data_IF_078438221736
#
_entry.id   IF_078438221736
#
_cell.length_a   1.000
_cell.length_b   1.000
_cell.length_c   1.000
_cell.angle_alpha   90.00
_cell.angle_beta   90.00
_cell.angle_gamma   90.00
#
_symmetry.space_group_name_H-M   'P 1'
#
loop_
_entity.id
_entity.type
_entity.pdbx_description
1 polymer ?
#
# COMPACT_ATOMS: atom_id res chain seq x y z
N UNK A 1 -24.45 1.88 -4.09
CA UNK A 1 -23.23 1.77 -4.32
C UNK A 1 -22.10 1.60 -4.05
N UNK A 2 -21.84 2.70 -3.30
CA UNK A 2 -20.73 2.71 -2.44
C UNK A 2 -20.13 2.26 -1.38
N UNK A 3 -21.25 1.41 -0.61
CA UNK A 3 -21.01 0.19 0.64
C UNK A 3 -20.53 -0.20 -0.06
N UNK A 4 -20.91 -0.94 -1.38
CA UNK A 4 -20.66 -2.46 -1.52
C UNK A 4 -19.18 -2.58 -2.62
N UNK A 5 -18.70 -1.13 -2.81
CA UNK A 5 -17.43 -0.67 -3.25
C UNK A 5 -16.30 -1.20 -1.95
N UNK A 6 -16.72 -0.14 -0.67
CA UNK A 6 -16.29 -0.42 0.40
C UNK A 6 -16.17 -1.97 0.82
N UNK A 7 -16.82 -2.80 0.97
CA UNK A 7 -16.81 -4.04 1.00
C UNK A 7 -15.79 -5.02 0.46
N UNK A 8 -16.13 -4.74 -0.58
CA UNK A 8 -15.51 -5.70 -2.02
C UNK A 8 -13.92 -5.14 -1.91
N UNK A 9 -13.57 -4.10 -1.70
CA UNK A 9 -11.75 -3.70 -1.44
C UNK A 9 -11.46 -3.96 0.13
N UNK A 10 -12.07 -4.71 1.05
CA UNK A 10 -11.16 -4.20 2.44
C UNK A 10 -10.08 -5.59 2.62
N UNK A 11 -9.14 -5.29 2.55
CA UNK A 11 -7.84 -5.66 2.46
C UNK A 11 -7.79 -7.12 3.31
N UNK A 12 -7.15 -8.27 3.11
CA UNK A 12 -7.14 -9.02 4.05
C UNK A 12 -5.67 -8.77 4.98
N UNK A 13 -5.97 -8.48 6.25
CA UNK A 13 -4.60 -8.18 7.15
C UNK A 13 -3.77 -9.22 6.72
N UNK A 14 -2.03 -8.54 6.74
CA UNK A 14 -1.50 -9.28 6.45
C UNK A 14 -0.01 -9.39 7.28
N UNK A 15 -0.54 -8.55 8.47
CA UNK A 15 0.85 -8.00 9.53
C UNK A 15 0.15 -8.84 10.55
N UNK A 16 0.97 -9.82 11.16
CA UNK A 16 0.80 -10.81 12.13
C UNK A 16 1.87 -10.56 13.70
N UNK A 17 1.34 -10.75 14.90
CA UNK A 17 2.67 -11.00 15.88
C UNK A 17 2.54 -12.34 16.58
N UNK A 18 1.43 -13.21 16.19
CA UNK A 18 1.75 -14.57 16.77
C UNK A 18 2.46 -15.27 16.12
N UNK A 19 3.94 -15.79 16.28
CA UNK A 19 4.17 -17.08 15.26
C UNK A 19 3.94 -17.74 15.05
N UNK A 20 2.82 -18.43 16.06
CA UNK A 20 2.42 -20.09 16.16
C UNK A 20 1.29 -19.84 15.25
N UNK A 21 0.96 -19.15 14.89
CA UNK A 21 -0.50 -19.18 14.46
C UNK A 21 0.02 -18.93 12.51
N UNK A 22 1.53 -18.29 12.27
CA UNK A 22 1.79 -18.38 10.89
C UNK A 22 2.14 -19.71 10.20
N UNK A 23 1.56 -19.85 9.06
CA UNK A 23 2.17 -20.34 7.49
C UNK A 23 3.11 -19.56 7.06
N UNK A 24 3.57 -20.16 6.29
CA UNK A 24 4.97 -19.88 5.22
C UNK A 24 4.57 -18.38 4.86
N UNK A 25 3.92 -18.45 4.28
CA UNK A 25 3.04 -16.80 3.69
C UNK A 25 2.90 -15.62 4.96
N UNK A 26 2.61 -16.04 6.15
CA UNK A 26 2.15 -15.38 7.33
C UNK A 26 3.54 -15.18 7.55
N UNK A 27 4.40 -15.78 7.72
CA UNK A 27 5.92 -15.73 7.97
C UNK A 27 6.86 -14.35 7.01
N UNK A 28 6.38 -14.89 6.12
CA UNK A 28 7.09 -14.10 4.50
C UNK A 28 6.57 -12.76 4.51
N UNK A 29 5.85 -12.24 5.08
CA UNK A 29 5.06 -11.07 5.67
C UNK A 29 5.75 -10.02 7.23
N UNK A 30 5.97 -11.14 7.37
CA UNK A 30 6.35 -10.59 9.12
C UNK A 30 7.82 -11.49 9.72
N UNK A 31 8.39 -11.80 9.20
CA UNK A 31 9.30 -12.26 9.51
C UNK A 31 10.92 -11.36 9.89
N UNK A 32 10.16 -9.82 9.53
CA UNK A 32 11.30 -8.53 9.86
C UNK A 32 10.11 -7.96 10.81
N UNK A 33 10.64 -6.85 11.71
CA UNK A 33 9.86 -6.43 12.56
C UNK A 33 10.41 -4.91 13.38
N UNK A 34 9.96 -4.34 13.71
CA UNK A 34 10.60 -3.24 14.57
C UNK A 34 10.36 -3.75 15.94
N UNK A 35 11.24 -3.96 17.24
CA UNK A 35 10.61 -3.67 18.54
C UNK A 35 10.44 -2.94 18.99
N UNK A 36 9.83 -3.02 20.67
CA UNK A 36 9.51 -1.92 21.37
C UNK A 36 10.81 -1.19 21.69
N UNK A 37 11.80 -0.83 21.66
CA UNK A 37 12.86 -0.84 21.57
C UNK A 37 13.58 0.33 20.25
N UNK A 38 12.96 -0.08 18.85
CA UNK A 38 13.36 0.50 17.46
C UNK A 38 14.53 -0.10 17.29
N UNK A 39 14.25 -1.07 17.57
CA UNK A 39 15.78 -2.44 16.90
C UNK A 39 14.76 -3.39 16.00
N UNK A 40 15.67 -3.34 14.73
CA UNK A 40 15.03 -4.64 13.82
C UNK A 40 15.29 -5.86 14.33
N UNK A 41 14.32 -6.65 14.03
CA UNK A 41 14.56 -7.60 14.34
C UNK A 41 14.35 -9.21 12.82
N UNK A 42 14.69 -10.53 13.35
CA UNK A 42 14.45 -10.78 12.85
C UNK A 42 14.00 -12.42 13.30
N UNK A 43 12.65 -12.89 12.70
CA UNK A 43 12.25 -14.22 13.06
C UNK A 43 11.86 -15.22 12.38
N UNK A 44 12.23 -16.50 12.53
CA UNK A 44 11.85 -17.84 11.66
C UNK A 44 10.44 -18.50 13.03
N UNK A 45 10.51 -20.00 12.90
CA UNK A 45 9.72 -20.70 13.56
C UNK A 45 10.63 -21.39 14.98
N UNK A 46 11.65 -20.82 14.86
CA UNK A 46 12.87 -21.65 15.78
C UNK A 46 13.40 -19.97 16.42
N UNK A 47 13.78 -19.21 15.52
CA UNK A 47 14.47 -18.15 16.62
C UNK A 47 13.82 -16.66 16.03
N UNK A 48 13.97 -16.04 17.11
CA UNK A 48 13.75 -14.25 17.18
C UNK A 48 15.10 -13.63 17.89
N UNK A 49 15.79 -13.02 16.67
CA UNK A 49 16.65 -12.11 17.08
C UNK A 49 17.34 -10.85 16.31
N UNK A 50 17.73 -10.05 17.01
CA UNK A 50 18.57 -8.83 17.03
C UNK A 50 18.94 -9.25 14.90
N UNK A 51 18.47 -7.86 14.42
CA UNK A 51 19.42 -8.16 13.09
C UNK A 51 20.87 -7.87 12.89
N UNK A 52 21.01 -6.96 13.68
CA UNK A 52 23.07 -7.21 13.80
C UNK A 52 23.64 -7.96 14.52
N UNK A 53 22.98 -8.84 15.41
CA UNK A 53 23.59 -10.19 16.64
C UNK A 53 23.32 -11.22 15.10
N UNK A 54 22.36 -11.35 14.29
CA UNK A 54 21.99 -12.15 13.11
C UNK A 54 23.27 -12.02 12.04
N UNK A 55 23.23 -10.68 11.90
CA UNK A 55 24.30 -10.47 11.10
C UNK A 55 25.70 -10.56 11.34
N UNK A 56 25.71 -10.08 12.89
CA UNK A 56 27.79 -10.34 13.55
C UNK A 56 27.63 -12.36 13.30
N UNK A 57 26.67 -12.51 13.67
CA UNK A 57 26.36 -14.29 13.92
C UNK A 57 26.92 -14.60 12.44
N UNK A 58 26.49 -14.17 10.98
CA UNK A 58 27.08 -14.68 10.11
C UNK A 58 28.16 -15.10 9.72
N UNK A 59 28.36 -13.02 9.70
CA UNK A 59 30.14 -12.40 9.77
C UNK A 59 31.20 -13.71 10.40
N UNK A 60 30.93 -14.11 12.08
CA UNK A 60 31.80 -14.84 12.56
C UNK A 60 31.43 -16.42 12.14
N UNK A 61 30.20 -17.10 11.32
CA UNK A 61 30.43 -18.60 10.98
C UNK A 61 30.93 -18.35 8.83
N UNK A 62 31.06 -17.58 8.61
CA UNK A 62 31.10 -17.29 6.86
C UNK A 62 32.02 -16.63 6.51
N UNK A 63 32.73 -15.99 7.10
CA UNK A 63 34.10 -15.15 7.02
C UNK A 63 35.46 -15.70 7.83
N UNK A 64 37.15 -15.68 7.21
CA UNK A 64 37.81 -16.16 8.10
C UNK A 64 38.34 -15.41 8.98
N UNK A 65 37.89 -14.01 8.91
CA UNK A 65 38.40 -12.60 10.17
C UNK A 65 37.75 -12.75 10.60
N UNK A 66 37.93 -12.90 12.83
CA UNK A 66 37.35 -12.37 13.44
C UNK A 66 37.03 -10.39 13.47
N UNK A 67 36.25 -10.26 13.49
CA UNK A 67 36.11 -9.04 13.18
C UNK A 67 34.64 -8.22 14.77
N UNK A 68 35.83 -7.30 15.36
CA UNK A 68 35.06 -6.45 16.39
C UNK A 68 34.91 -5.06 16.33
N UNK A 69 33.49 -4.44 16.72
CA UNK A 69 33.18 -3.20 16.32
C UNK A 69 32.80 -2.75 18.25
N UNK A 70 33.15 -1.54 18.25
CA UNK A 70 33.00 -0.69 19.36
C UNK A 70 31.44 -0.21 19.92
N UNK A 71 30.62 -0.02 18.85
CA UNK A 71 29.71 -0.09 18.72
C UNK A 71 28.62 -0.40 17.93
N UNK A 72 27.09 -0.30 18.20
CA UNK A 72 26.31 -0.52 17.17
C UNK A 72 26.50 0.10 15.58
N UNK A 73 26.71 1.61 16.33
CA UNK A 73 26.64 2.91 15.08
C UNK A 73 28.19 2.05 14.01
N UNK A 74 29.19 1.66 14.83
CA UNK A 74 30.46 0.87 13.90
C UNK A 74 29.71 0.09 12.81
N UNK A 75 29.09 -1.01 13.98
CA UNK A 75 28.77 -2.00 13.10
C UNK A 75 28.41 -1.80 11.83
N UNK A 76 27.17 -0.61 11.98
CA UNK A 76 26.34 -0.82 10.92
C UNK A 76 26.71 0.59 9.56
N UNK A 77 27.60 1.08 9.99
CA UNK A 77 28.77 2.08 9.36
C UNK A 77 29.53 1.06 8.24
N UNK A 78 30.03 0.13 8.87
CA UNK A 78 30.84 -0.38 8.61
C UNK A 78 30.46 -1.40 7.33
N UNK A 79 28.88 -2.26 7.43
CA UNK A 79 28.02 -3.14 6.56
C UNK A 79 27.72 -1.79 5.84
N UNK A 80 27.57 -0.36 6.12
CA UNK A 80 27.09 0.49 4.36
C UNK A 80 28.60 0.49 3.98
N UNK A 81 30.12 0.39 4.34
CA UNK A 81 30.50 0.29 3.12
C UNK A 81 30.91 -0.95 1.81
N UNK A 82 30.64 -1.94 3.01
CA UNK A 82 30.54 -3.27 2.04
C UNK A 82 29.71 -3.52 0.64
N UNK A 83 28.29 -2.54 1.22
CA UNK A 83 26.97 -2.53 0.53
C UNK A 83 27.32 -1.48 -1.31
N UNK A 84 28.30 -1.07 -0.51
CA UNK A 84 29.13 0.47 -1.74
C UNK A 84 30.25 -0.47 -2.72
N UNK A 85 30.89 -1.14 -1.55
CA UNK A 85 31.94 -1.69 -2.42
C UNK A 85 32.54 -3.05 -2.74
N UNK A 86 32.16 -3.90 -2.05
CA UNK A 86 32.30 -5.05 -2.43
C UNK A 86 31.15 -5.84 -3.20
N UNK A 87 29.62 -5.24 -3.22
CA UNK A 87 28.51 -5.70 -3.56
C UNK A 87 28.00 -7.28 -3.49
N UNK A 88 27.36 -7.97 -4.10
CA UNK A 88 26.85 -9.43 -3.37
C UNK A 88 27.68 -10.28 -3.94
N UNK A 89 28.93 -10.44 -4.50
CA UNK A 89 30.10 -11.24 -5.09
C UNK A 89 31.00 -11.73 -3.68
N UNK A 90 30.92 -10.92 -2.89
CA UNK A 90 31.66 -11.15 -1.90
C UNK A 90 30.98 -11.64 -0.93
N UNK A 91 31.16 -12.47 0.51
CA UNK A 91 30.68 -13.12 1.70
C UNK A 91 30.25 -11.46 2.62
N UNK A 92 30.78 -10.53 2.76
CA UNK A 92 30.47 -9.84 3.43
C UNK A 92 29.69 -8.56 2.62
N UNK A 93 30.00 -8.34 1.08
CA UNK A 93 28.86 -7.98 0.74
C UNK A 93 27.48 -8.46 0.78
N UNK A 94 27.15 -9.90 0.22
CA UNK A 94 26.37 -10.23 0.72
C UNK A 94 25.55 -10.46 2.34
N UNK A 95 26.48 -10.70 2.60
CA UNK A 95 26.01 -10.06 4.44
C UNK A 95 25.71 -8.83 4.60
N UNK A 96 26.26 -8.06 4.09
CA UNK A 96 25.72 -6.45 4.55
C UNK A 96 24.39 -6.21 3.67
N UNK A 97 24.49 -6.69 2.46
CA UNK A 97 22.74 -6.46 1.64
C UNK A 97 21.95 -7.27 2.14
N UNK A 98 21.79 -8.49 3.16
CA UNK A 98 20.72 -9.12 3.64
C UNK A 98 20.62 -9.00 4.91
N UNK A 99 21.63 -8.30 5.74
CA UNK A 99 21.26 -7.25 6.81
C UNK A 99 20.04 -5.63 6.36
N UNK A 100 20.56 -5.25 5.39
CA UNK A 100 19.76 -4.32 4.90
C UNK A 100 19.03 -4.31 4.13
N UNK A 101 18.79 -5.68 3.81
CA UNK A 101 17.12 -6.14 3.57
C UNK A 101 16.36 -6.29 4.81
N UNK A 102 17.01 -6.96 5.94
CA UNK A 102 16.33 -7.18 7.37
C UNK A 102 15.48 -5.89 7.93
N UNK A 103 16.43 -4.60 7.72
CA UNK A 103 15.88 -3.53 7.85
C UNK A 103 14.54 -3.01 6.93
N UNK A 104 14.86 -2.98 5.71
CA UNK A 104 14.00 -2.72 4.69
C UNK A 104 12.49 -3.43 5.09
N UNK A 105 12.79 -4.69 5.27
CA UNK A 105 11.52 -5.28 5.80
C UNK A 105 11.06 -5.13 6.84
N UNK A 106 11.21 -4.76 8.38
CA UNK A 106 10.88 -4.39 9.69
C UNK A 106 10.04 -3.14 9.23
N UNK A 107 10.66 -2.28 8.61
CA UNK A 107 10.56 -0.79 8.11
C UNK A 107 8.89 -0.69 7.31
N UNK A 108 9.17 -2.19 6.58
CA UNK A 108 8.20 -1.87 5.81
C UNK A 108 6.70 -2.59 6.19
N UNK A 109 6.70 -3.31 6.53
CA UNK A 109 6.33 -4.22 7.81
C UNK A 109 5.31 -3.52 8.61
N UNK A 110 5.92 -2.69 9.38
CA UNK A 110 5.58 -1.97 10.48
C UNK A 110 4.56 -0.56 10.05
N UNK A 111 5.30 0.17 8.39
CA UNK A 111 4.54 0.66 7.79
C UNK A 111 2.81 0.22 7.18
N UNK A 112 3.43 -0.95 6.81
CA UNK A 112 1.54 -1.62 6.21
C UNK A 112 1.01 -1.98 7.68
N UNK A 113 1.38 -2.61 8.71
CA UNK A 113 0.98 -2.45 10.21
C UNK A 113 0.03 -1.19 10.15
N UNK A 114 0.74 -0.26 10.01
CA UNK A 114 0.14 1.09 10.60
C UNK A 114 -1.39 1.45 9.79
N UNK A 115 -1.12 0.87 8.17
CA UNK A 115 -1.95 1.49 7.14
C UNK A 115 -3.40 0.24 7.58
N UNK A 116 -3.00 -0.85 7.95
CA UNK A 116 -3.87 -1.95 8.48
C UNK A 116 -4.64 -1.15 9.66
N UNK A 117 -4.21 -1.10 10.60
CA UNK A 117 -4.45 -0.34 11.29
C UNK A 117 -5.60 0.45 11.67
N UNK A 118 -5.43 1.68 10.56
CA UNK A 118 -5.70 2.59 10.20
C UNK A 118 -6.92 2.30 9.12
N UNK A 119 -7.57 1.28 8.42
CA UNK A 119 -8.58 0.66 7.71
C UNK A 119 -8.84 -0.21 8.73
N UNK A 120 -8.60 -0.87 9.82
CA UNK A 120 -10.02 -1.46 11.03
C UNK A 120 -10.15 -0.44 11.77
N UNK A 121 -9.95 0.47 12.01
CA UNK A 121 -10.16 1.70 12.87
C UNK A 121 -11.53 2.81 12.21
N UNK A 122 -11.45 2.54 10.67
CA UNK A 122 -12.31 2.73 9.95
C UNK A 122 -11.79 4.17 9.84
N UNK A 123 -10.60 4.66 9.79
CA UNK A 123 -9.54 6.26 9.33
C UNK A 123 -8.18 5.70 7.91
N UNK A 124 -8.53 5.09 7.50
CA UNK A 124 -8.18 4.70 6.11
C UNK A 124 -9.09 5.18 4.77
N UNK A 125 -9.25 6.28 4.04
CA UNK A 125 -10.00 6.48 2.62
C UNK A 125 -9.53 6.38 1.80
N UNK A 126 -10.55 5.74 1.43
CA UNK A 126 -10.45 4.99 -0.19
C UNK A 126 -11.42 5.83 -0.87
N UNK A 127 -11.02 6.88 -2.13
CA UNK A 127 -12.16 8.06 -2.59
C UNK A 127 -12.20 7.44 -3.75
N UNK A 128 -13.23 7.23 -4.58
CA UNK A 128 -13.88 6.67 -5.98
C UNK A 128 -12.97 7.52 -7.12
N UNK A 129 -12.20 8.73 -6.70
CA UNK A 129 -11.54 9.34 -7.75
C UNK A 129 -10.47 10.00 -7.09
N UNK A 130 -9.96 10.71 -7.54
CA UNK A 130 -8.56 11.88 -7.61
C UNK A 130 -8.84 12.75 -8.53
N UNK A 131 -8.39 14.01 -8.08
CA UNK A 131 -8.00 15.67 -8.91
C UNK A 131 -7.26 14.96 -10.16
N UNK A 132 -7.86 15.52 -10.85
CA UNK A 132 -7.03 15.39 -12.42
C UNK A 132 -7.75 13.89 -13.00
N UNK A 133 -8.38 13.09 -12.21
CA UNK A 133 -9.24 12.40 -13.49
C UNK A 133 -10.35 12.73 -14.37
N UNK A 134 -11.14 12.02 -14.84
CA UNK A 134 -12.29 12.04 -15.51
C UNK A 134 -13.49 11.88 -15.25
N UNK A 135 -14.66 12.40 -14.95
CA UNK A 135 -15.67 12.08 -13.97
C UNK A 135 -16.63 11.83 -15.27
N UNK A 136 -17.89 11.51 -15.88
CA UNK A 136 -18.69 11.41 -16.73
C UNK A 136 -19.83 11.62 -16.12
N UNK A 137 -20.95 12.84 -16.58
CA UNK A 137 -22.32 13.27 -16.52
C UNK A 137 -22.73 12.66 -17.43
N UNK A 138 -24.22 12.21 -17.06
CA UNK A 138 -25.31 11.99 -18.41
C UNK A 138 -26.19 13.48 -18.00
N UNK A 139 -26.04 14.18 -19.18
CA UNK A 139 -27.16 15.38 -18.81
C UNK A 139 -28.00 14.67 -20.17
N UNK A 140 -29.18 15.87 -19.42
CA UNK A 140 -30.66 15.95 -20.11
C UNK A 140 -30.77 17.59 -20.91
N UNK A 141 -30.91 17.09 -22.23
CA UNK A 141 -31.27 18.36 -22.64
C UNK A 141 -32.78 18.22 -23.70
N UNK A 142 -33.40 19.37 -23.25
CA UNK A 142 -34.94 19.70 -23.89
C UNK A 142 -34.92 20.38 -24.93
N UNK A 143 -34.24 21.10 -25.24
CA UNK A 143 -34.26 22.32 -26.39
C UNK A 143 -33.06 22.21 -27.24
N UNK A 144 -33.27 22.23 -28.82
CA UNK A 144 -34.88 22.04 -29.37
C UNK A 144 -35.65 20.71 -29.53
N UNK A 145 -34.60 19.53 -28.94
CA UNK A 145 -34.94 18.15 -29.11
C UNK A 145 -34.83 17.77 -27.55
N UNK A 146 -35.49 17.02 -27.26
CA UNK A 146 -35.45 15.75 -25.89
C UNK A 146 -34.07 14.85 -26.34
N UNK A 147 -33.06 14.88 -25.92
CA UNK A 147 -32.13 13.76 -25.63
C UNK A 147 -31.22 13.64 -24.63
N UNK A 148 -30.09 12.63 -24.28
CA UNK A 148 -29.05 12.75 -23.45
C UNK A 148 -27.92 12.11 -24.13
N UNK A 149 -26.74 13.04 -23.45
CA UNK A 149 -25.46 12.74 -23.89
C UNK A 149 -24.76 12.62 -22.53
N UNK A 150 -23.54 12.11 -22.73
CA UNK A 150 -22.53 12.26 -21.62
C UNK A 150 -21.60 13.84 -22.30
N UNK A 151 -21.41 14.06 -20.54
CA UNK A 151 -20.23 14.78 -20.62
C UNK A 151 -19.19 14.61 -19.94
N UNK A 152 -18.09 14.96 -20.45
CA UNK A 152 -16.60 14.90 -19.68
C UNK A 152 -16.14 15.95 -18.79
N UNK A 153 -16.39 15.75 -17.35
CA UNK A 153 -15.24 16.88 -16.48
C UNK A 153 -14.13 16.11 -15.81
N UNK A 154 -13.02 17.07 -15.93
CA UNK A 154 -11.77 17.06 -14.93
C UNK A 154 -12.11 16.95 -13.38
N UNK A 155 -11.99 15.96 -12.54
CA UNK A 155 -12.05 16.09 -11.05
C UNK A 155 -11.23 17.53 -10.63
N UNK A 156 -11.78 18.94 -10.15
CA UNK A 156 -11.22 19.95 -9.47
C UNK A 156 -10.61 19.64 -8.20
N UNK A 157 -11.78 18.86 -7.46
CA UNK A 157 -11.41 18.61 -5.66
C UNK A 157 -12.26 17.54 -5.48
N UNK A 158 -12.12 17.00 -4.50
CA UNK A 158 -12.45 15.73 -3.93
C UNK A 158 -12.93 16.02 -2.32
N UNK A 159 -13.57 15.15 -2.00
CA UNK A 159 -13.97 15.27 -0.26
C UNK A 159 -14.17 13.74 -0.06
N UNK A 160 -14.60 13.69 1.37
CA UNK A 160 -15.18 12.24 1.52
C UNK A 160 -16.99 11.68 0.88
N UNK A 161 -17.50 12.96 0.62
CA UNK A 161 -19.14 12.68 0.30
C UNK A 161 -19.11 13.04 -1.35
N UNK A 162 -18.43 13.59 -1.82
CA UNK A 162 -18.61 14.37 -3.02
C UNK A 162 -17.24 14.79 -3.48
N UNK A 163 -17.58 14.90 -5.13
CA UNK A 163 -16.15 15.44 -6.17
C UNK A 163 -16.79 16.21 -6.52
N UNK A 164 -15.48 17.51 -6.79
CA UNK A 164 -15.90 19.03 -7.99
C UNK A 164 -15.70 18.76 -8.99
N UNK A 165 -16.35 19.23 -9.75
CA UNK A 165 -16.09 19.56 -11.19
C UNK A 165 -17.19 20.94 -11.82
N UNK A 166 -16.62 21.01 -12.70
CA UNK A 166 -16.78 22.75 -13.51
C UNK A 166 -17.85 23.35 -12.34
N UNK A 167 -16.64 23.54 -11.45
CA UNK A 167 -17.12 24.53 -10.32
C UNK A 167 -18.28 24.11 -9.17
N UNK A 168 -18.85 23.27 -9.34
CA UNK A 168 -19.89 22.38 -8.71
C UNK A 168 -19.42 21.29 -8.09
N UNK A 169 -19.98 20.83 -6.77
CA UNK A 169 -19.96 19.62 -5.89
C UNK A 169 -21.07 18.96 -5.95
N UNK A 170 -20.90 18.04 -6.95
CA UNK A 170 -21.61 16.70 -6.58
C UNK A 170 -21.55 15.21 -5.91
N UNK A 171 -22.95 14.77 -5.26
CA UNK A 171 -22.33 14.00 -4.14
C UNK A 171 -21.77 12.21 -5.17
N UNK A 172 -21.73 11.36 -4.51
CA UNK A 172 -20.49 10.16 -4.99
C UNK A 172 -21.95 9.31 -5.44
N UNK A 173 -23.09 9.67 -4.54
CA UNK A 173 -24.53 8.77 -5.18
C UNK A 173 -25.15 9.50 -5.53
N UNK A 174 -24.88 10.84 -6.70
CA UNK A 174 -25.88 11.17 -8.05
C UNK A 174 -25.96 10.57 -8.85
N UNK A 175 -27.60 10.09 -9.40
CA UNK A 175 -27.48 9.28 -10.42
C UNK A 175 -26.94 9.12 -11.84
N UNK A 176 -26.36 10.64 -12.06
CA UNK A 176 -25.99 10.99 -13.33
C UNK A 176 -24.42 10.66 -13.62
N UNK A 177 -23.59 10.33 -12.42
CA UNK A 177 -22.12 10.77 -12.17
C UNK A 177 -21.95 9.33 -12.66
N UNK A 178 -20.85 8.99 -13.14
CA UNK A 178 -19.73 7.61 -13.47
C UNK A 178 -18.60 8.08 -13.42
N UNK A 179 -17.47 7.50 -12.69
CA UNK A 179 -16.42 7.01 -12.48
C UNK A 179 -15.21 6.85 -13.94
N UNK A 180 -16.10 5.56 -14.47
CA UNK A 180 -15.64 5.11 -15.81
C UNK A 180 -16.71 5.24 -16.83
N UNK A 181 -15.79 5.86 -18.25
CA UNK A 181 -16.82 5.80 -19.29
C UNK A 181 -18.00 4.71 -19.71
N UNK A 182 -17.14 3.45 -19.52
CA UNK A 182 -18.13 2.00 -20.18
C UNK A 182 -19.21 2.48 -19.39
N UNK A 183 -19.42 2.19 -17.90
CA UNK A 183 -20.42 2.49 -16.87
C UNK A 183 -21.68 3.64 -17.31
N UNK A 184 -21.11 5.14 -18.19
CA UNK A 184 -21.42 6.03 -18.06
C UNK A 184 -22.72 5.95 -19.56
N UNK A 185 -21.88 5.09 -20.73
CA UNK A 185 -22.40 4.61 -21.50
C UNK A 185 -23.48 3.55 -21.77
N UNK A 186 -23.38 2.44 -21.02
CA UNK A 186 -24.14 1.36 -20.60
C UNK A 186 -25.48 2.14 -19.87
N UNK A 187 -25.15 2.98 -18.29
CA UNK A 187 -26.35 3.70 -18.03
C UNK A 187 -26.93 4.62 -19.38
N UNK A 188 -26.74 5.44 -20.56
CA UNK A 188 -26.64 5.97 -20.87
C UNK A 188 -27.74 5.15 -22.15
N UNK A 189 -27.04 3.91 -22.58
CA UNK A 189 -28.23 2.92 -23.03
C UNK A 189 -29.56 2.41 -22.57
N UNK A 190 -29.54 2.29 -21.40
CA UNK A 190 -30.68 2.15 -20.87
C UNK A 190 -32.02 2.88 -20.62
N UNK A 191 -31.43 4.27 -20.30
CA UNK A 191 -31.60 5.38 -20.12
C UNK A 191 -32.43 5.69 -21.67
N UNK A 192 -31.91 4.97 -22.79
CA UNK A 192 -32.23 5.78 -24.50
C UNK A 192 -33.71 4.59 -24.47
N UNK A 193 -33.30 3.33 -24.05
CA UNK A 193 -34.02 1.99 -23.82
C UNK A 193 -35.44 2.48 -23.41
N UNK A 194 -35.76 2.61 -22.10
CA UNK A 194 -36.73 3.23 -21.37
C UNK A 194 -37.64 4.45 -21.75
N UNK A 195 -38.24 3.97 -23.03
CA UNK A 195 -38.75 4.62 -23.64
C UNK A 195 -40.39 6.04 -22.56
N UNK A 196 -39.75 6.95 -22.77
CA UNK A 196 -40.42 8.11 -22.08
C UNK A 196 -41.76 7.98 -22.55
N UNK A 197 -43.07 7.45 -22.20
CA UNK A 197 -44.73 7.90 -22.70
C UNK A 197 -44.88 9.31 -22.58
#
# INVERSE_FOLDING_TARGET
MIQKWIETEKMKRLTMDNVEEMDMFGLAHNCCYIDENGNTRYRDFEIDIDARELAKGMLKEMTEDAVSFESDEDFDDWMGCYIGEDGICTQRGLIATFYQNLWAMAELREKLKYYEDLEEQGRLLVLPCKVGDTVYEILEETVPNHYFYISEHKVQDVSVKAVKYADEWEPYDYENLYFTREEAEAALERKRGEKCW
#
